data_IF_866446371447
#
_entry.id   IF_866446371447
#
_cell.length_a   1.000
_cell.length_b   1.000
_cell.length_c   1.000
_cell.angle_alpha   90.00
_cell.angle_beta   90.00
_cell.angle_gamma   90.00
#
_symmetry.space_group_name_H-M   'P 1'
#
loop_
_entity.id
_entity.type
_entity.pdbx_description
1 polymer ?
#
# COMPACT_ATOMS: atom_id res chain seq x y z
N UNK A 1 -10.82 17.18 -13.02
CA UNK A 1 -11.70 17.66 -11.44
C UNK A 1 -12.32 16.39 -10.72
N UNK A 2 -12.02 16.27 -9.87
CA UNK A 2 -12.25 15.34 -8.50
C UNK A 2 -13.65 15.84 -8.05
N UNK A 3 -14.53 14.47 -7.50
CA UNK A 3 -16.06 14.42 -7.65
C UNK A 3 -16.26 13.67 -6.38
N UNK A 4 -16.80 13.85 -5.28
CA UNK A 4 -16.95 13.31 -4.13
C UNK A 4 -18.82 12.57 -4.19
N UNK A 5 -19.16 11.30 -3.88
CA UNK A 5 -20.58 11.27 -4.34
C UNK A 5 -20.58 10.29 -2.68
N UNK A 6 -21.57 10.20 -2.33
CA UNK A 6 -21.77 9.75 -0.96
C UNK A 6 -22.44 7.96 -0.99
N UNK A 7 -21.75 7.42 -0.31
CA UNK A 7 -21.58 5.95 -0.66
C UNK A 7 -23.03 5.52 -0.02
N UNK A 8 -24.23 5.39 -0.09
CA UNK A 8 -25.39 5.04 0.02
C UNK A 8 -25.74 3.16 0.41
N UNK A 9 -24.14 2.66 -0.09
CA UNK A 9 -23.58 1.11 0.23
C UNK A 9 -23.39 1.06 1.46
N UNK A 10 -22.90 2.22 2.12
CA UNK A 10 -21.82 1.54 3.19
C UNK A 10 -22.80 0.98 4.42
N UNK A 11 -22.10 -0.47 4.84
CA UNK A 11 -22.93 -1.51 5.86
C UNK A 11 -21.74 -1.74 6.57
N UNK A 12 -20.55 -1.31 6.58
CA UNK A 12 -19.50 -2.06 7.53
C UNK A 12 -18.44 -0.45 7.82
N UNK A 13 -17.92 -0.37 9.32
CA UNK A 13 -17.02 0.55 9.18
C UNK A 13 -15.84 1.07 8.31
N UNK A 14 -15.25 -0.42 7.50
CA UNK A 14 -13.99 -0.29 6.82
C UNK A 14 -14.59 0.36 5.70
N UNK A 15 -15.79 0.61 4.72
CA UNK A 15 -16.06 0.85 3.96
C UNK A 15 -16.25 2.39 4.13
N UNK A 16 -15.71 3.40 2.46
CA UNK A 16 -16.12 4.59 2.90
C UNK A 16 -16.94 5.67 2.83
N UNK A 17 -17.12 6.73 3.49
CA UNK A 17 -18.44 7.52 3.29
C UNK A 17 -18.26 7.91 2.37
N UNK A 18 -17.70 7.86 1.56
CA UNK A 18 -18.04 9.05 0.03
C UNK A 18 -16.85 8.23 -1.07
N UNK A 19 -17.58 7.82 -2.26
CA UNK A 19 -16.76 7.65 -3.31
C UNK A 19 -16.11 8.77 -4.49
N UNK A 20 -14.93 8.91 -4.28
CA UNK A 20 -14.14 9.88 -5.30
C UNK A 20 -13.96 9.32 -7.36
N UNK A 21 -14.37 10.36 -7.87
CA UNK A 21 -14.29 9.78 -8.82
C UNK A 21 -13.55 11.81 -9.71
N UNK A 22 -12.72 10.79 -10.59
CA UNK A 22 -12.08 11.89 -11.29
C UNK A 22 -12.54 12.40 -12.56
N UNK A 23 -12.83 13.44 -13.21
CA UNK A 23 -13.34 13.45 -14.52
C UNK A 23 -12.27 14.32 -15.03
N UNK A 24 -11.98 14.09 -16.57
CA UNK A 24 -11.21 14.92 -17.46
C UNK A 24 -11.93 15.58 -18.22
N UNK A 25 -11.01 16.38 -18.78
CA UNK A 25 -11.64 17.54 -19.97
C UNK A 25 -12.70 17.49 -20.81
N UNK A 26 -12.52 16.03 -21.19
CA UNK A 26 -13.98 15.22 -22.22
C UNK A 26 -14.98 15.33 -21.15
N UNK A 27 -15.12 14.90 -20.30
CA UNK A 27 -16.23 15.47 -19.62
C UNK A 27 -16.79 14.21 -18.47
N UNK A 28 -15.67 13.10 -19.39
CA UNK A 28 -15.30 11.46 -18.91
C UNK A 28 -14.94 10.79 -17.60
N UNK A 29 -15.37 9.97 -16.55
CA UNK A 29 -14.79 9.94 -15.40
C UNK A 29 -13.75 8.86 -15.72
N UNK A 30 -12.27 8.85 -15.30
CA UNK A 30 -11.09 7.68 -15.24
C UNK A 30 -11.74 6.49 -14.57
N UNK A 31 -11.76 5.76 -15.30
CA UNK A 31 -11.91 4.35 -15.15
C UNK A 31 -10.95 3.20 -15.37
N UNK A 32 -10.90 1.70 -14.83
CA UNK A 32 -10.46 0.96 -15.53
C UNK A 32 -11.14 0.31 -16.59
N UNK A 33 -10.44 0.09 -17.86
CA UNK A 33 -11.24 -0.86 -18.85
C UNK A 33 -11.59 -2.17 -18.29
N UNK A 34 -12.77 -2.39 -18.84
CA UNK A 34 -13.01 -3.85 -18.21
C UNK A 34 -12.39 -5.31 -19.30
N UNK A 35 -11.57 -4.29 -20.05
CA UNK A 35 -10.43 -5.72 -20.84
C UNK A 35 -9.56 -5.63 -19.47
N UNK A 36 -8.72 -5.20 -19.13
CA UNK A 36 -7.54 -4.85 -18.32
C UNK A 36 -7.22 -6.13 -17.53
N UNK A 37 -6.10 -6.63 -17.36
CA UNK A 37 -5.41 -7.66 -16.63
C UNK A 37 -4.58 -7.42 -15.48
N UNK A 38 -3.96 -6.39 -15.63
CA UNK A 38 -2.93 -5.77 -14.83
C UNK A 38 -3.37 -5.90 -13.26
N UNK A 39 -2.10 -5.59 -12.29
CA UNK A 39 -3.45 -5.57 -11.03
C UNK A 39 -3.64 -3.82 -10.56
N UNK A 40 -3.56 -3.22 -11.54
CA UNK A 40 -3.82 -1.65 -10.93
C UNK A 40 -3.40 -1.11 -12.52
N UNK A 41 -4.12 -0.55 -12.89
CA UNK A 41 -4.61 0.73 -14.33
C UNK A 41 -4.17 2.15 -13.74
N UNK A 42 -2.64 2.26 -13.54
CA UNK A 42 -2.20 3.93 -13.12
C UNK A 42 -2.38 5.13 -14.21
N UNK A 43 -3.17 5.91 -13.45
CA UNK A 43 -4.11 7.02 -14.16
C UNK A 43 -3.07 7.99 -13.14
N UNK A 44 -2.62 9.43 -13.99
CA UNK A 44 -1.54 9.96 -13.42
C UNK A 44 -2.34 11.63 -13.50
N UNK A 45 -2.69 12.06 -11.99
CA UNK A 45 -3.44 13.35 -12.24
C UNK A 45 -2.53 14.56 -11.04
N UNK A 46 -2.25 15.59 -11.47
CA UNK A 46 -1.26 16.19 -10.91
C UNK A 46 -0.07 15.94 -10.48
N UNK A 47 0.63 15.40 -11.20
CA UNK A 47 1.82 14.64 -10.65
C UNK A 47 1.80 12.87 -9.87
N UNK A 48 0.70 12.80 -9.39
CA UNK A 48 0.47 11.80 -8.38
C UNK A 48 -0.23 10.67 -9.23
N UNK A 49 -0.37 9.23 -8.68
CA UNK A 49 -0.54 8.52 -9.55
C UNK A 49 -1.74 7.28 -8.75
N UNK A 50 -3.13 7.40 -9.42
CA UNK A 50 -3.96 7.06 -8.95
C UNK A 50 -4.54 5.69 -9.83
N UNK A 51 -5.70 4.97 -8.90
CA UNK A 51 -6.11 3.82 -9.83
C UNK A 51 -7.71 3.51 -9.32
N UNK A 52 -8.39 3.46 -10.48
CA UNK A 52 -10.12 3.46 -10.24
C UNK A 52 -10.60 2.29 -10.89
N UNK A 53 -11.51 1.75 -10.21
CA UNK A 53 -12.39 0.86 -10.66
C UNK A 53 -13.05 1.24 -12.33
N UNK A 54 -13.69 -0.28 -12.64
CA UNK A 54 -14.33 -0.31 -13.68
C UNK A 54 -15.58 0.30 -13.92
N UNK A 55 -15.79 1.44 -12.44
CA UNK A 55 -17.20 2.25 -12.36
C UNK A 55 -16.80 3.31 -12.54
N UNK A 56 -15.42 3.89 -12.13
CA UNK A 56 -15.06 4.98 -11.56
C UNK A 56 -14.44 5.37 -10.24
N UNK A 57 -14.19 4.45 -9.27
CA UNK A 57 -14.52 4.75 -7.89
C UNK A 57 -12.87 4.26 -7.34
N UNK A 58 -12.34 5.36 -7.24
CA UNK A 58 -10.97 5.82 -6.62
C UNK A 58 -11.01 4.51 -5.75
N UNK A 59 -9.83 3.42 -6.15
CA UNK A 59 -9.11 2.80 -4.59
C UNK A 59 -8.40 3.29 -4.26
N UNK A 60 -8.26 2.63 -2.85
CA UNK A 60 -7.60 2.87 -2.08
C UNK A 60 -7.15 1.45 -0.97
N UNK A 61 -5.58 2.35 -0.34
CA UNK A 61 -5.37 0.81 0.53
C UNK A 61 -4.45 -0.31 -0.08
N UNK A 62 -4.45 -1.45 0.48
CA UNK A 62 -4.28 -2.24 -0.28
C UNK A 62 -5.16 -2.89 -1.92
N UNK A 63 -4.40 -2.63 -3.20
CA UNK A 63 -5.29 -2.89 -4.48
C UNK A 63 -4.41 -3.81 -4.86
N UNK A 64 -5.63 -5.04 -5.62
CA UNK A 64 -4.49 -5.63 -6.28
C UNK A 64 -6.13 -6.25 -7.07
N UNK A 65 -5.88 -6.69 -8.45
CA UNK A 65 -6.52 -6.92 -9.78
C UNK A 65 -7.63 -5.94 -9.83
N UNK A 66 -7.08 -4.73 -9.77
CA UNK A 66 -8.06 -3.32 -9.93
C UNK A 66 -9.19 -3.03 -8.83
N UNK A 67 -9.25 -4.07 -7.78
CA UNK A 67 -10.59 -3.39 -6.76
C UNK A 67 -9.29 -3.45 -5.10
N UNK A 68 -9.64 -2.96 -4.31
CA UNK A 68 -9.59 -2.80 -2.98
C UNK A 68 -10.02 -3.95 -2.28
N UNK A 69 -8.70 -4.27 -1.63
CA UNK A 69 -8.87 -5.67 -1.13
C UNK A 69 -8.64 -5.48 0.34
N UNK A 70 -9.54 -6.04 1.25
CA UNK A 70 -10.12 -5.64 2.63
C UNK A 70 -10.08 -6.93 3.93
N UNK A 71 -9.07 -8.23 2.79
CA UNK A 71 -9.22 -9.17 4.23
C UNK A 71 -8.18 -8.95 4.67
N UNK A 72 -7.97 -9.58 6.22
CA UNK A 72 -6.98 -9.25 7.31
C UNK A 72 -5.65 -9.76 6.36
N UNK A 73 -5.69 -10.49 5.32
CA UNK A 73 -3.93 -10.84 4.67
C UNK A 73 -3.95 -9.55 2.91
N UNK A 74 -4.61 -8.84 2.92
CA UNK A 74 -4.47 -8.02 2.04
C UNK A 74 -3.07 -8.01 1.70
N UNK A 75 -2.44 -6.95 2.84
CA UNK A 75 -1.23 -6.93 2.72
C UNK A 75 0.12 -8.19 2.52
N UNK A 76 -0.39 -9.59 2.23
CA UNK A 76 0.70 -10.33 1.83
C UNK A 76 0.29 -10.30 0.44
N UNK A 77 -0.64 -10.34 -0.25
CA UNK A 77 -1.02 -10.21 -1.43
C UNK A 77 -0.99 -9.46 -2.15
N UNK A 78 -1.04 -8.34 -1.85
CA UNK A 78 -1.00 -6.58 -2.35
C UNK A 78 0.58 -6.21 -2.90
N UNK A 79 0.83 -5.48 -3.89
CA UNK A 79 2.01 -5.29 -4.37
C UNK A 79 1.93 -3.67 -3.92
N UNK A 80 0.93 -2.55 -4.28
CA UNK A 80 0.94 -1.55 -4.21
C UNK A 80 -0.48 -0.78 -2.90
N UNK A 81 -0.02 0.02 -2.47
CA UNK A 81 -0.99 0.86 -1.59
C UNK A 81 -1.10 2.33 -1.90
N UNK A 82 -2.23 2.43 -2.44
CA UNK A 82 -3.06 3.64 -2.47
C UNK A 82 -3.78 4.71 -1.23
N UNK A 83 -2.40 5.20 -0.39
CA UNK A 83 -3.16 5.91 0.58
C UNK A 83 -4.80 5.56 1.71
N UNK A 84 -5.72 6.69 1.49
CA UNK A 84 -6.84 5.98 2.43
C UNK A 84 -7.80 6.57 1.56
N UNK A 85 -9.19 6.66 2.14
CA UNK A 85 -10.74 7.02 1.46
C UNK A 85 -10.25 8.30 1.03
N UNK A 86 -9.86 9.47 1.39
CA UNK A 86 -9.97 10.54 0.74
C UNK A 86 -8.28 10.92 0.08
N UNK A 87 -7.80 10.26 0.08
CA UNK A 87 -6.31 10.88 -0.76
C UNK A 87 -5.74 9.36 -1.36
N UNK A 88 -6.32 8.89 -2.81
CA UNK A 88 -5.88 7.45 -2.98
C UNK A 88 -4.77 7.84 -4.01
N UNK A 89 -3.90 8.65 -3.45
CA UNK A 89 -2.27 8.31 -4.64
C UNK A 89 -1.39 7.73 -3.97
N UNK A 90 -0.71 6.65 -5.17
CA UNK A 90 -0.15 5.60 -4.89
C UNK A 90 1.01 5.87 -4.01
N UNK A 91 1.30 4.81 -3.30
CA UNK A 91 2.27 5.55 -1.98
C UNK A 91 3.76 5.00 -2.92
N UNK A 92 4.95 5.77 -2.70
CA UNK A 92 5.98 5.44 -2.97
C UNK A 92 7.22 5.45 -2.00
N UNK A 93 8.06 5.37 -1.80
CA UNK A 93 9.19 5.18 -0.57
C UNK A 93 8.74 4.66 0.71
N UNK A 94 8.57 5.27 1.87
CA UNK A 94 8.00 4.52 3.61
C UNK A 94 6.92 4.81 3.72
N UNK A 95 6.19 3.82 4.33
CA UNK A 95 4.92 4.14 4.79
C UNK A 95 4.84 2.85 6.30
N UNK A 96 4.26 3.50 7.10
CA UNK A 96 3.75 2.61 8.01
C UNK A 96 2.50 2.45 7.90
N UNK A 97 1.78 1.20 8.24
CA UNK A 97 0.63 0.58 8.00
C UNK A 97 -0.01 -0.56 8.69
N UNK A 98 -0.50 -0.13 9.29
CA UNK A 98 -1.04 -1.36 10.46
C UNK A 98 -2.19 -2.73 9.49
N UNK A 99 -1.13 -3.44 10.31
CA UNK A 99 -1.99 -4.91 9.46
C UNK A 99 -2.32 -5.76 10.35
N UNK A 100 -3.23 -7.00 10.25
CA UNK A 100 -3.33 -8.09 11.27
C UNK A 100 -1.98 -9.23 11.08
N UNK A 101 -1.30 -9.42 11.60
CA UNK A 101 -0.25 -10.30 11.65
C UNK A 101 0.04 -10.91 12.67
N UNK A 102 -0.72 -11.00 13.66
CA UNK A 102 -0.92 -11.76 15.02
C UNK A 102 -0.82 -13.05 15.15
N UNK A 103 -1.07 -13.68 13.75
CA UNK A 103 -1.39 -15.31 13.90
C UNK A 103 -0.52 -15.65 12.61
N UNK A 104 0.52 -14.66 12.10
CA UNK A 104 1.31 -14.83 10.98
C UNK A 104 2.30 -16.26 11.45
N UNK A 105 2.10 -17.27 10.82
CA UNK A 105 3.45 -18.14 10.99
C UNK A 105 4.59 -18.25 10.24
N UNK A 106 4.90 -16.66 9.82
CA UNK A 106 5.86 -17.21 9.01
C UNK A 106 7.70 -16.48 10.54
N UNK A 107 8.79 -16.51 9.16
CA UNK A 107 9.67 -15.63 10.10
C UNK A 107 10.04 -14.31 10.71
N UNK A 108 9.59 -14.46 12.21
CA UNK A 108 9.61 -13.23 13.07
C UNK A 108 10.57 -12.85 13.56
N UNK A 109 10.90 -11.64 12.90
CA UNK A 109 11.77 -10.75 13.58
C UNK A 109 11.79 -10.93 14.97
N UNK A 110 12.80 -10.78 16.17
CA UNK A 110 12.93 -10.78 17.72
C UNK A 110 11.76 -9.54 17.90
N UNK A 111 11.31 -9.72 18.98
CA UNK A 111 9.99 -9.19 19.64
C UNK A 111 10.39 -7.84 20.33
N UNK A 112 11.69 -7.21 20.23
CA UNK A 112 12.03 -5.73 19.94
C UNK A 112 11.97 -5.04 18.84
N UNK A 113 11.35 -5.28 17.66
CA UNK A 113 11.46 -5.12 16.48
C UNK A 113 9.71 -4.91 16.24
N UNK A 114 9.16 -5.47 17.02
CA UNK A 114 7.64 -6.10 16.29
C UNK A 114 6.62 -5.81 17.72
N UNK A 115 6.12 -4.49 17.44
CA UNK A 115 4.83 -3.95 18.67
C UNK A 115 3.62 -4.86 18.57
N UNK A 116 3.21 -4.66 19.80
CA UNK A 116 1.74 -4.73 19.97
C UNK A 116 0.87 -4.44 19.29
N UNK A 117 0.99 -3.36 18.62
CA UNK A 117 0.01 -2.55 17.78
C UNK A 117 -0.03 -2.91 16.18
N UNK A 118 0.95 -3.54 16.22
CA UNK A 118 0.47 -3.96 15.16
C UNK A 118 0.72 -3.04 13.51
N UNK A 119 1.62 -1.74 13.83
CA UNK A 119 2.39 -1.17 12.96
C UNK A 119 3.27 -1.66 12.33
N UNK A 120 3.59 -1.68 10.77
CA UNK A 120 4.58 -2.29 10.18
C UNK A 120 5.16 -1.18 9.28
N UNK A 121 6.42 -1.20 8.80
CA UNK A 121 6.94 -0.42 7.86
C UNK A 121 7.04 -1.34 6.42
N UNK A 122 7.00 -0.92 5.25
CA UNK A 122 6.65 -1.25 4.20
C UNK A 122 7.57 -0.34 3.13
N UNK A 123 8.43 -0.33 2.79
CA UNK A 123 8.89 0.52 1.61
C UNK A 123 8.38 -0.19 0.09
N UNK A 124 8.15 1.45 -0.63
CA UNK A 124 7.76 1.02 -1.92
C UNK A 124 8.20 1.67 -3.36
N UNK A 125 8.29 1.08 -4.07
CA UNK A 125 9.90 1.35 -4.96
C UNK A 125 9.03 2.39 -5.84
N UNK A 126 10.17 2.82 -6.65
CA UNK A 126 9.57 4.35 -7.45
C UNK A 126 8.12 3.62 -8.46
N UNK A 127 8.48 2.62 -9.02
CA UNK A 127 7.33 2.07 -9.67
C UNK A 127 5.70 1.55 -9.15
N UNK A 128 5.93 1.77 -7.38
CA UNK A 128 4.59 1.79 -6.57
C UNK A 128 4.70 0.10 -6.21
N UNK A 129 5.70 -0.92 -6.57
CA UNK A 129 5.78 -1.75 -5.89
C UNK A 129 6.38 -2.06 -4.26
N UNK A 130 5.81 -2.93 -3.74
CA UNK A 130 6.26 -2.92 -2.43
C UNK A 130 7.62 -4.38 -2.75
N UNK A 131 8.60 -3.65 -1.52
CA UNK A 131 9.85 -4.73 -1.69
C UNK A 131 9.44 -5.27 -0.75
N UNK A 132 9.97 -6.57 -1.38
CA UNK A 132 9.92 -7.62 -0.53
C UNK A 132 11.25 -8.69 -0.46
N UNK A 133 11.35 -9.64 0.63
CA UNK A 133 12.33 -10.83 0.02
C UNK A 133 13.78 -10.08 -0.09
N UNK A 134 14.21 -9.33 0.88
CA UNK A 134 15.51 -8.22 0.63
C UNK A 134 16.21 -8.61 2.15
N UNK A 135 17.19 -8.91 1.56
CA UNK A 135 18.35 -8.94 3.47
C UNK A 135 19.43 -7.96 3.65
N UNK A 136 19.57 -6.85 2.60
CA UNK A 136 20.49 -6.00 2.64
C UNK A 136 20.01 -4.91 1.27
N UNK A 137 18.69 -4.31 1.35
CA UNK A 137 18.13 -3.61 0.41
C UNK A 137 19.06 -2.07 1.03
N UNK A 138 19.34 -1.08 0.21
CA UNK A 138 20.20 0.09 0.50
C UNK A 138 19.27 1.26 0.38
N UNK A 139 18.92 2.15 1.38
CA UNK A 139 18.29 3.07 1.20
C UNK A 139 18.85 4.34 1.94
N UNK A 140 19.23 5.31 1.51
CA UNK A 140 19.57 6.48 1.55
C UNK A 140 20.68 6.18 2.66
N UNK A 141 21.68 5.54 2.30
CA UNK A 141 22.89 5.25 3.11
C UNK A 141 22.52 4.15 4.23
N UNK A 142 21.51 3.56 4.42
CA UNK A 142 21.27 2.39 5.63
C UNK A 142 20.76 1.16 4.86
N UNK A 143 20.87 -0.01 4.96
CA UNK A 143 20.44 -1.14 4.45
C UNK A 143 19.13 -1.68 5.69
N UNK A 144 18.33 -2.30 4.76
CA UNK A 144 17.02 -2.64 5.56
C UNK A 144 16.93 -4.30 4.94
N UNK A 145 16.28 -5.06 5.79
CA UNK A 145 15.80 -6.22 5.36
C UNK A 145 14.18 -6.09 5.53
N UNK A 146 13.95 -6.40 4.34
CA UNK A 146 12.28 -7.34 4.51
C UNK A 146 11.90 -8.43 3.83
N UNK A 147 10.90 -8.97 4.53
CA UNK A 147 10.02 -10.65 4.80
C UNK A 147 9.77 -11.00 3.57
N UNK A 148 9.01 -11.86 2.93
CA UNK A 148 8.68 -12.23 1.82
C UNK A 148 7.46 -11.74 1.56
N UNK A 149 6.66 -10.82 2.60
CA UNK A 149 5.86 -10.28 2.26
C UNK A 149 5.76 -8.46 2.72
N UNK A 150 6.82 -8.06 2.81
CA UNK A 150 7.48 -6.71 2.51
C UNK A 150 7.48 -5.98 4.00
N UNK A 151 7.16 -6.45 5.06
CA UNK A 151 7.35 -5.84 6.37
C UNK A 151 9.00 -5.81 6.76
N UNK A 152 9.28 -4.50 6.92
CA UNK A 152 10.42 -4.08 7.37
C UNK A 152 10.65 -5.04 8.48
N UNK A 153 12.15 -6.17 8.59
CA UNK A 153 12.17 -6.99 9.62
C UNK A 153 13.73 -6.96 10.09
N UNK A 154 14.37 -5.99 9.67
CA UNK A 154 15.82 -5.67 9.95
C UNK A 154 16.32 -3.74 9.21
N UNK A 155 16.69 -3.43 10.28
CA UNK A 155 18.05 -2.20 9.64
C UNK A 155 19.17 -2.03 10.05
N UNK A 156 20.28 -2.16 9.40
CA UNK A 156 21.59 -2.13 9.81
C UNK A 156 22.66 -0.67 8.90
N UNK A 157 23.64 -0.39 9.76
CA UNK A 157 24.64 0.57 8.62
C UNK A 157 25.18 -0.19 7.91
N UNK A 158 25.69 0.54 7.05
CA UNK A 158 26.43 0.14 5.34
C UNK A 158 27.55 -0.57 5.77
N UNK A 159 28.24 -0.36 7.25
CA UNK A 159 29.36 -0.78 7.89
C UNK A 159 29.76 -2.03 8.46
N UNK A 160 28.22 -3.19 8.47
CA UNK A 160 28.58 -4.03 9.18
C UNK A 160 27.16 -4.67 10.68
N UNK A 161 27.61 -4.27 10.84
CA UNK A 161 26.54 -4.13 12.23
C UNK A 161 25.23 -4.45 11.81
N UNK A 162 24.69 -5.41 12.25
CA UNK A 162 23.08 -5.49 12.03
C UNK A 162 22.53 -5.23 13.43
N UNK A 163 21.45 -4.32 13.21
CA UNK A 163 20.82 -4.28 14.50
C UNK A 163 19.07 -4.16 14.01
N UNK A 164 18.28 -3.98 15.26
CA UNK A 164 16.95 -4.33 15.53
C UNK A 164 16.60 -2.59 15.56
N UNK A 165 15.31 -2.65 14.41
CA UNK A 165 15.19 -1.06 14.52
C UNK A 165 14.27 -0.07 15.80
N UNK A 166 14.57 -0.91 16.85
CA UNK A 166 14.23 -0.32 18.12
C UNK A 166 15.06 -0.45 19.36
N UNK A 167 16.47 -0.75 18.63
CA UNK A 167 17.63 -0.61 19.04
C UNK A 167 18.73 0.15 18.58
N UNK A 168 18.30 1.00 17.80
CA UNK A 168 19.58 1.92 17.32
C UNK A 168 19.54 3.04 18.12
#
# INVERSE_FOLDING_TARGET
LWVSIENEEKDDDDDPDNWWYYFGSNGKAYKRSDSASNDVSLKTINGKKYTFDEEGKMQFGWVADGERQTDDDAWQNCDYYFGDENDGAMTVGWREIHIVDENYEGSQPNDDIWDEDQDRWFWFKSSGKKQTDSVNKNINGKKYGFDEYGRMIAEWYTETTYVDKDTT
#
